data_IF_944785925966
#
_entry.id   IF_944785925966
#
_cell.length_a   1.000
_cell.length_b   1.000
_cell.length_c   1.000
_cell.angle_alpha   90.00
_cell.angle_beta   90.00
_cell.angle_gamma   90.00
#
_symmetry.space_group_name_H-M   'P 1'
#
loop_
_entity.id
_entity.type
_entity.pdbx_description
1 polymer ?
#
# COMPACT_ATOMS: atom_id res chain seq x y z
N UNK A 1 40.40 22.71 30.08
CA UNK A 1 38.51 22.17 30.55
C UNK A 1 38.79 21.47 29.22
N UNK A 2 38.62 20.42 29.50
CA UNK A 2 37.93 19.23 28.31
C UNK A 2 36.53 18.79 28.49
N UNK A 3 35.62 19.16 28.55
CA UNK A 3 34.58 18.98 28.93
C UNK A 3 33.67 18.19 27.77
N UNK A 4 34.13 17.23 27.52
CA UNK A 4 33.36 16.11 26.13
C UNK A 4 32.16 16.47 26.17
N UNK A 5 32.18 16.55 24.55
CA UNK A 5 31.32 16.93 23.61
C UNK A 5 30.44 15.76 23.60
N UNK A 6 29.65 15.39 24.15
CA UNK A 6 28.75 13.95 24.31
C UNK A 6 27.20 14.14 24.44
N UNK A 7 26.66 14.99 23.53
CA UNK A 7 25.65 14.89 23.10
C UNK A 7 25.41 13.95 21.93
N UNK A 8 24.92 12.70 22.65
CA UNK A 8 24.74 11.33 22.14
C UNK A 8 22.92 12.09 20.95
N UNK A 9 23.36 12.37 19.79
CA UNK A 9 21.83 12.43 19.14
C UNK A 9 21.23 10.53 19.08
N UNK A 10 19.96 10.97 19.62
CA UNK A 10 19.32 9.65 19.78
C UNK A 10 18.32 10.40 18.74
N UNK A 11 18.84 10.01 17.21
CA UNK A 11 17.96 9.97 15.77
C UNK A 11 17.16 8.56 16.18
N UNK A 12 15.91 8.64 16.99
CA UNK A 12 15.09 7.41 16.67
C UNK A 12 14.65 7.54 15.48
N UNK A 13 15.27 6.43 14.69
CA UNK A 13 15.14 6.41 13.10
C UNK A 13 12.92 5.70 13.32
N UNK A 14 12.31 7.13 13.49
CA UNK A 14 10.84 6.82 13.01
C UNK A 14 10.78 6.78 11.64
N UNK A 15 10.85 5.97 10.86
CA UNK A 15 9.90 5.33 10.08
C UNK A 15 8.45 5.30 9.42
N UNK A 16 8.13 6.14 8.30
CA UNK A 16 7.38 6.61 8.83
C UNK A 16 6.50 5.18 8.12
N UNK A 17 5.66 4.74 8.63
CA UNK A 17 4.70 3.27 8.67
C UNK A 17 3.89 3.68 7.33
N UNK A 18 4.66 3.41 6.61
CA UNK A 18 3.75 3.58 4.88
C UNK A 18 2.31 2.57 5.29
N UNK A 19 1.25 3.76 4.37
CA UNK A 19 0.32 3.59 4.80
C UNK A 19 -0.51 3.30 3.82
N UNK A 20 -0.91 2.41 3.36
CA UNK A 20 -1.75 2.36 2.35
C UNK A 20 -3.44 2.27 2.00
N UNK A 21 -4.04 3.40 1.46
CA UNK A 21 -5.17 3.63 0.97
C UNK A 21 -5.32 3.77 -0.70
N UNK A 22 -6.60 3.63 -0.67
CA UNK A 22 -7.57 3.37 -1.66
C UNK A 22 -8.14 4.74 -2.31
N UNK A 23 -8.11 5.69 -3.90
CA UNK A 23 -8.06 6.50 -4.22
C UNK A 23 -9.39 6.69 -5.20
N UNK A 24 -9.85 7.78 -4.90
CA UNK A 24 -10.66 8.09 -6.05
C UNK A 24 -10.37 8.17 -7.77
N UNK A 25 -9.20 9.05 -7.65
CA UNK A 25 -8.53 9.49 -8.85
C UNK A 25 -6.67 9.34 -8.87
N UNK A 26 -6.09 8.60 -9.75
CA UNK A 26 -4.70 8.60 -9.82
C UNK A 26 -3.96 10.21 -9.18
N UNK A 27 -4.72 11.16 -9.61
CA UNK A 27 -3.67 12.33 -9.14
C UNK A 27 -4.24 12.90 -7.33
N UNK A 28 -5.08 11.62 -6.78
CA UNK A 28 -5.25 12.12 -5.41
C UNK A 28 -6.30 12.61 -4.94
N UNK A 29 -6.66 13.99 -5.83
CA UNK A 29 -7.66 15.10 -5.76
C UNK A 29 -8.72 15.31 -5.25
N UNK A 30 -9.33 14.16 -5.37
CA UNK A 30 -10.47 13.80 -4.56
C UNK A 30 -10.74 13.28 -3.60
N UNK A 31 -9.62 12.90 -2.22
CA UNK A 31 -9.34 12.40 -1.78
C UNK A 31 -9.46 10.73 -1.74
N UNK A 32 -9.05 10.06 -0.35
CA UNK A 32 -9.31 8.74 -0.32
C UNK A 32 -10.78 8.15 0.24
N UNK A 33 -10.87 7.34 -0.44
CA UNK A 33 -11.78 6.12 -0.21
C UNK A 33 -11.77 5.43 1.02
N UNK A 34 -12.38 5.89 2.24
CA UNK A 34 -11.90 5.00 3.28
C UNK A 34 -12.79 3.95 3.43
N UNK A 35 -13.77 3.57 2.91
CA UNK A 35 -15.03 2.39 2.46
C UNK A 35 -14.31 1.35 1.62
N UNK A 36 -13.50 1.55 0.96
CA UNK A 36 -12.63 0.69 0.16
C UNK A 36 -11.05 0.16 0.78
N UNK A 37 -10.98 1.44 1.38
CA UNK A 37 -9.29 0.90 2.13
C UNK A 37 -9.70 0.01 3.23
N UNK A 38 -10.78 0.25 4.27
CA UNK A 38 -11.13 -0.32 5.25
C UNK A 38 -11.21 -2.14 4.51
N UNK A 39 -12.10 -2.48 3.34
CA UNK A 39 -12.38 -2.93 3.24
C UNK A 39 -11.53 -4.06 2.22
N UNK A 40 -10.55 -3.39 1.85
CA UNK A 40 -9.24 -4.21 1.13
C UNK A 40 -8.09 -4.60 1.89
N UNK A 41 -8.20 -3.63 3.17
CA UNK A 41 -7.07 -4.25 3.79
C UNK A 41 -7.95 -5.56 4.82
N UNK A 42 -8.62 -5.50 4.98
CA UNK A 42 -9.69 -6.53 5.82
C UNK A 42 -9.64 -7.73 4.86
N UNK A 43 -9.44 -7.68 3.32
CA UNK A 43 -9.72 -8.62 2.71
C UNK A 43 -8.07 -9.40 2.63
N UNK A 44 -7.65 -8.32 2.26
CA UNK A 44 -5.98 -8.91 2.02
C UNK A 44 -5.24 -9.04 3.64
N UNK A 45 -5.87 -9.21 4.37
CA UNK A 45 -5.55 -9.70 5.88
C UNK A 45 -4.40 -8.94 6.79
N UNK A 46 -4.51 -7.55 6.06
CA UNK A 46 -3.81 -6.36 6.76
C UNK A 46 -4.38 -6.09 8.05
N UNK A 47 -3.49 -4.70 8.86
CA UNK A 47 -3.84 -4.23 10.04
C UNK A 47 -3.97 -2.90 9.22
N UNK A 48 -4.90 -1.97 10.35
CA UNK A 48 -6.02 -0.81 10.36
C UNK A 48 -5.03 -0.24 11.04
N UNK A 49 -4.56 1.05 11.09
CA UNK A 49 -3.97 1.63 12.01
C UNK A 49 -5.02 2.81 13.03
N UNK A 50 -4.73 3.18 14.09
CA UNK A 50 -5.74 3.82 14.05
C UNK A 50 -6.52 5.32 13.39
N UNK A 51 -6.09 5.58 12.51
CA UNK A 51 -6.29 6.47 11.47
C UNK A 51 -7.35 5.95 10.50
N UNK A 52 -7.60 4.51 10.64
CA UNK A 52 -7.94 3.66 9.59
C UNK A 52 -7.18 3.45 8.11
N UNK A 53 -5.92 3.74 7.94
CA UNK A 53 -5.14 3.46 7.37
C UNK A 53 -4.72 1.97 7.19
N UNK A 54 -4.44 1.30 5.84
CA UNK A 54 -3.86 -0.07 6.04
C UNK A 54 -2.15 -0.06 5.93
N UNK A 55 -2.03 -0.48 7.37
CA UNK A 55 -0.40 -0.65 7.45
C UNK A 55 0.48 -1.16 6.63
N UNK A 56 1.49 -0.63 5.94
CA UNK A 56 2.21 -1.81 4.45
C UNK A 56 3.16 -2.59 4.99
N UNK A 57 3.10 -2.07 6.32
CA UNK A 57 4.15 -3.67 7.59
C UNK A 57 3.20 -4.82 7.37
N UNK A 58 1.84 -4.39 7.04
CA UNK A 58 1.32 -5.61 7.39
C UNK A 58 0.49 -6.32 6.20
N UNK A 59 0.98 -5.77 5.04
CA UNK A 59 0.33 -5.94 3.47
C UNK A 59 1.75 -6.39 2.86
N UNK A 60 3.43 -6.24 3.43
CA UNK A 60 4.60 -7.24 2.58
C UNK A 60 4.00 -7.79 1.61
N UNK A 61 3.45 -9.44 2.14
CA UNK A 61 3.36 -10.07 1.30
C UNK A 61 1.66 -10.43 0.31
N UNK A 62 1.02 -9.41 0.60
CA UNK A 62 -0.26 -8.97 0.01
C UNK A 62 -0.71 -7.60 -0.44
N UNK A 63 0.57 -6.91 -0.66
CA UNK A 63 0.49 -5.43 -1.11
C UNK A 63 -0.25 -5.63 -2.73
N UNK A 64 0.44 -6.35 -2.71
CA UNK A 64 -0.17 -6.75 -4.56
C UNK A 64 -1.46 -6.84 -4.71
N UNK A 65 -1.94 -7.99 -3.78
CA UNK A 65 -3.48 -8.05 -3.53
C UNK A 65 -4.82 -6.70 -3.08
N UNK A 66 -3.87 -5.92 -2.14
CA UNK A 66 -4.38 -4.50 -1.90
C UNK A 66 -4.50 -3.82 -3.00
N UNK A 67 -4.10 -3.46 -3.79
CA UNK A 67 -3.58 -2.92 -4.86
C UNK A 67 -4.58 -3.34 -6.04
N UNK A 68 -4.83 -4.51 -6.52
CA UNK A 68 -5.61 -5.69 -7.13
C UNK A 68 -6.85 -5.13 -6.34
N UNK A 69 -7.38 -5.09 -5.53
CA UNK A 69 -8.51 -5.25 -4.66
C UNK A 69 -9.00 -3.31 -4.60
N UNK A 70 -8.51 -2.57 -4.84
CA UNK A 70 -8.38 -1.20 -5.00
C UNK A 70 -8.80 -1.15 -6.25
N UNK A 71 -8.21 -1.23 -7.13
CA UNK A 71 -8.67 -1.84 -8.66
C UNK A 71 -9.86 -2.44 -9.32
N UNK A 72 -10.03 -3.39 -8.58
CA UNK A 72 -11.20 -3.99 -8.52
C UNK A 72 -12.53 -3.09 -8.34
N UNK A 73 -12.36 -2.09 -7.40
CA UNK A 73 -13.46 -0.96 -6.80
C UNK A 73 -13.47 0.34 -7.59
N UNK A 74 -12.57 0.41 -8.88
CA UNK A 74 -12.70 1.42 -10.14
C UNK A 74 -11.38 2.68 -8.78
N UNK A 75 -10.96 2.08 -8.01
CA UNK A 75 -9.63 3.25 -7.00
C UNK A 75 -8.12 2.82 -7.22
N UNK A 76 -7.37 3.53 -7.19
CA UNK A 76 -5.94 3.83 -7.81
C UNK A 76 -5.70 3.53 -6.34
N UNK A 77 -4.41 2.69 -5.76
CA UNK A 77 -3.96 2.16 -4.75
C UNK A 77 -2.50 3.63 -4.62
N UNK A 78 -2.44 3.91 -3.09
CA UNK A 78 -1.18 4.90 -3.20
C UNK A 78 0.20 3.62 -2.56
N UNK A 79 -0.46 2.71 -2.47
CA UNK A 79 0.69 1.82 -1.81
C UNK A 79 1.20 1.03 -3.72
N UNK A 80 2.51 1.29 -3.92
CA UNK A 80 3.27 0.89 -4.84
C UNK A 80 3.57 -0.76 -4.63
N UNK A 81 2.91 -1.37 -5.92
CA UNK A 81 2.87 -2.67 -5.89
C UNK A 81 4.72 -3.30 -6.27
N UNK A 82 5.31 -4.13 -5.46
CA UNK A 82 6.29 -4.41 -5.70
C UNK A 82 6.78 -4.92 -7.31
N UNK A 83 7.39 -4.82 -8.57
CA UNK A 83 7.45 -5.27 -9.60
C UNK A 83 6.92 -6.37 -9.75
N UNK A 84 5.21 -6.49 -9.86
CA UNK A 84 4.72 -7.80 -10.22
C UNK A 84 2.71 -7.69 -10.30
N UNK A 85 2.17 -6.65 -9.94
CA UNK A 85 0.63 -6.28 -10.24
C UNK A 85 0.44 -6.05 -11.56
N UNK A 86 1.37 -5.66 -12.87
CA UNK A 86 1.12 -5.50 -14.15
C UNK A 86 1.28 -6.02 -15.34
N UNK A 87 1.43 -7.64 -14.09
CA UNK A 87 1.43 -9.39 -15.28
C UNK A 87 0.23 -10.14 -14.93
N UNK A 88 -1.53 -9.51 -14.90
CA UNK A 88 -1.99 -10.32 -15.08
C UNK A 88 -3.40 -9.95 -15.58
N UNK A 89 -3.06 -9.33 -17.10
CA UNK A 89 -3.98 -8.57 -17.90
C UNK A 89 -3.52 -9.49 -19.07
N UNK A 90 -2.24 -10.24 -19.81
CA UNK A 90 -2.30 -11.27 -20.38
C UNK A 90 -2.13 -12.50 -20.52
N UNK A 91 -2.67 -13.53 -20.66
CA UNK A 91 -2.76 -14.45 -20.91
C UNK A 91 -4.76 -15.61 -20.81
N UNK A 92 -5.33 -14.41 -21.62
CA UNK A 92 -6.15 -15.44 -22.33
C UNK A 92 -6.35 -15.64 -23.77
N UNK A 93 -5.04 -15.78 -24.53
CA UNK A 93 -5.58 -15.91 -25.93
C UNK A 93 -5.10 -17.89 -26.05
N UNK A 94 -6.14 -17.95 -26.32
CA UNK A 94 -6.90 -19.50 -26.29
C UNK A 94 -6.18 -19.49 -27.92
N UNK A 95 -4.84 -20.43 -27.81
CA UNK A 95 -4.25 -21.30 -29.03
C UNK A 95 -5.69 -21.51 -29.94
N UNK A 96 -6.37 -21.63 -30.40
CA UNK A 96 -7.02 -22.47 -31.92
C UNK A 96 -5.79 -22.95 -32.56
N UNK A 97 -5.30 -24.19 -32.78
CA UNK A 97 -4.39 -24.95 -33.88
C UNK A 97 -5.35 -25.44 -34.23
N UNK A 98 -5.48 -24.98 -35.61
CA UNK A 98 -5.83 -25.32 -37.02
C UNK A 98 -4.97 -25.13 -37.87
#
# INVERSE_FOLDING_TARGET
MLLNFLLLLTFLLTTPTLACKCFHQPDHSTGWDLRNTVGCCRLTKGTLNAENDCMATSLEPTMASFSKCCKSQGKVSDCGCPKGCADEEKEDEHVVVE
#
